data_IF_053703045825
#
_entry.id   IF_053703045825
#
_cell.length_a   1.000
_cell.length_b   1.000
_cell.length_c   1.000
_cell.angle_alpha   90.00
_cell.angle_beta   90.00
_cell.angle_gamma   90.00
#
_symmetry.space_group_name_H-M   'P 1'
#
loop_
_entity.id
_entity.type
_entity.pdbx_description
1 polymer ?
#
# COMPACT_ATOMS: atom_id res chain seq x y z
N UNK A 1 6.24 -6.82 -9.95
CA UNK A 1 5.01 -6.83 -10.48
C UNK A 1 4.86 -6.29 -12.42
N UNK A 2 4.13 -6.45 -12.90
CA UNK A 2 4.56 -6.24 -14.75
C UNK A 2 3.89 -4.76 -14.87
N UNK A 3 4.16 -3.54 -14.03
CA UNK A 3 3.53 -2.32 -14.43
C UNK A 3 4.40 -1.58 -15.21
N UNK A 4 3.94 -1.28 -15.97
CA UNK A 4 4.80 0.07 -17.19
C UNK A 4 4.91 2.05 -16.47
N UNK A 5 4.60 1.53 -15.34
CA UNK A 5 4.35 3.07 -14.30
C UNK A 5 5.78 3.33 -13.67
N UNK A 6 6.23 4.73 -13.56
CA UNK A 6 7.12 4.62 -12.42
C UNK A 6 6.31 4.65 -11.00
N UNK A 7 6.99 3.82 -10.33
CA UNK A 7 6.84 3.71 -8.72
C UNK A 7 7.81 5.07 -7.94
N UNK A 8 7.36 5.32 -6.97
CA UNK A 8 8.01 6.39 -6.17
C UNK A 8 8.09 5.70 -5.01
N UNK A 9 7.41 5.22 -4.00
CA UNK A 9 7.87 4.53 -2.71
C UNK A 9 7.16 3.34 -2.63
N UNK A 10 7.63 2.77 -1.26
CA UNK A 10 7.81 1.28 -0.73
C UNK A 10 7.68 1.17 0.72
N UNK A 11 6.61 0.46 1.18
CA UNK A 11 6.56 0.75 2.84
C UNK A 11 6.16 -1.15 3.22
N UNK A 12 6.95 -1.62 3.92
CA UNK A 12 6.65 -3.01 4.75
C UNK A 12 5.85 -2.69 6.03
N UNK A 13 4.91 -3.53 5.97
CA UNK A 13 3.86 -3.45 6.88
C UNK A 13 4.87 -4.64 8.53
N UNK A 14 5.65 -5.68 7.51
CA UNK A 14 6.33 -6.86 8.09
C UNK A 14 7.41 -7.34 6.82
N UNK A 15 7.64 -8.87 6.95
CA UNK A 15 8.77 -9.31 5.84
C UNK A 15 8.17 -10.00 4.90
N UNK A 16 6.71 -9.87 4.75
CA UNK A 16 5.80 -10.83 3.71
C UNK A 16 4.93 -9.87 3.33
N UNK A 17 4.49 -8.75 3.98
CA UNK A 17 3.25 -7.67 3.67
C UNK A 17 3.69 -6.63 3.50
N UNK A 18 4.13 -5.99 2.02
CA UNK A 18 4.17 -4.72 1.93
C UNK A 18 3.53 -3.30 0.72
N UNK A 19 3.68 -2.37 0.72
CA UNK A 19 2.83 -1.45 -0.19
C UNK A 19 3.21 -0.90 -1.35
N UNK A 20 3.48 -0.97 -2.57
CA UNK A 20 4.32 0.18 -2.94
C UNK A 20 2.96 1.45 -4.09
N UNK A 21 3.85 2.50 -3.76
CA UNK A 21 2.84 3.83 -4.74
C UNK A 21 3.47 3.92 -5.92
N UNK A 22 2.62 4.81 -6.93
CA UNK A 22 3.53 5.59 -7.67
C UNK A 22 2.71 6.02 -8.91
N UNK A 23 2.62 7.04 -10.09
CA UNK A 23 2.06 7.42 -10.89
C UNK A 23 0.89 6.82 -11.40
N UNK A 24 -0.23 7.28 -11.82
CA UNK A 24 -1.49 7.29 -12.33
C UNK A 24 -2.21 6.94 -10.93
N UNK A 25 -2.38 6.93 -10.14
CA UNK A 25 -2.44 6.09 -9.02
C UNK A 25 -2.44 4.85 -8.61
N UNK A 26 -0.88 4.52 -9.11
CA UNK A 26 -0.92 3.01 -8.69
C UNK A 26 -0.67 2.72 -7.42
N UNK A 27 -1.33 1.19 -6.32
CA UNK A 27 -1.10 1.00 -5.39
C UNK A 27 -0.71 -0.63 -5.71
N UNK A 28 0.34 -0.94 -5.41
CA UNK A 28 0.48 -2.42 -5.35
C UNK A 28 0.93 -2.84 -4.02
N UNK A 29 0.11 -3.93 -3.95
CA UNK A 29 0.52 -5.00 -2.62
C UNK A 29 1.49 -6.52 -2.81
N UNK A 30 1.90 -6.99 -2.12
CA UNK A 30 2.69 -8.45 -2.23
C UNK A 30 2.48 -8.93 -0.83
N UNK A 31 2.27 -9.81 -0.81
CA UNK A 31 1.95 -11.16 0.36
C UNK A 31 3.11 -11.95 0.83
N UNK A 32 4.11 -11.88 -0.18
CA UNK A 32 5.43 -13.00 -0.14
C UNK A 32 6.70 -12.63 0.19
N UNK A 33 6.71 -11.14 -0.07
CA UNK A 33 7.94 -10.31 0.90
C UNK A 33 8.67 -9.80 -0.84
N UNK A 34 7.86 -9.56 -1.73
CA UNK A 34 8.45 -8.57 -2.55
C UNK A 34 8.24 -9.58 -4.07
N UNK A 35 8.04 -10.96 -3.95
CA UNK A 35 8.19 -11.81 -5.10
C UNK A 35 6.87 -11.36 -6.21
N UNK A 36 5.68 -11.44 -5.56
CA UNK A 36 4.80 -11.01 -6.25
C UNK A 36 3.59 -10.01 -5.88
N UNK A 37 3.34 -8.85 -6.82
CA UNK A 37 2.74 -7.71 -6.61
C UNK A 37 1.31 -7.87 -7.04
N UNK A 38 -0.08 -7.33 -6.53
CA UNK A 38 -1.14 -7.32 -6.70
C UNK A 38 -2.07 -6.06 -7.15
N UNK A 39 -1.80 -5.14 -7.92
CA UNK A 39 -2.64 -3.67 -8.07
C UNK A 39 -4.05 -3.85 -7.07
N UNK A 40 -3.74 -2.47 -6.80
CA UNK A 40 -4.94 -2.71 -5.58
C UNK A 40 -5.71 -1.65 -6.22
N UNK A 41 -7.13 -1.14 -6.03
CA UNK A 41 -7.93 -0.27 -6.36
C UNK A 41 -7.66 1.06 -5.56
N UNK A 42 -7.11 2.47 -5.97
CA UNK A 42 -7.49 3.77 -5.38
C UNK A 42 -8.46 4.70 -6.01
N UNK A 43 -8.76 5.45 -4.98
CA UNK A 43 -9.68 6.00 -5.71
C UNK A 43 -9.25 7.41 -6.56
N UNK A 44 -7.92 7.21 -7.05
CA UNK A 44 -7.45 8.35 -7.80
C UNK A 44 -7.00 7.66 -8.51
N UNK A 45 -6.87 8.99 -10.28
CA UNK A 45 -5.83 8.32 -11.23
C UNK A 45 -4.56 9.61 -11.08
N UNK A 46 -4.44 10.57 -9.91
CA UNK A 46 -2.89 10.72 -9.72
C UNK A 46 -2.01 10.30 -9.45
N UNK A 47 -0.94 10.88 -9.45
CA UNK A 47 0.51 10.39 -9.23
C UNK A 47 1.05 10.81 -7.61
N UNK A 48 1.03 9.47 -6.87
CA UNK A 48 0.86 8.86 -5.55
C UNK A 48 2.42 8.99 -5.13
N UNK A 49 3.22 10.04 -4.34
CA UNK A 49 4.29 9.94 -4.10
C UNK A 49 5.07 9.16 -2.61
N UNK A 50 4.34 9.12 -1.75
CA UNK A 50 4.96 8.57 -0.66
C UNK A 50 4.35 7.22 0.13
N UNK A 51 4.46 7.00 0.97
CA UNK A 51 3.57 5.59 1.70
C UNK A 51 4.04 5.48 3.54
N UNK A 52 3.44 5.81 4.11
CA UNK A 52 3.77 5.81 5.72
C UNK A 52 2.74 4.72 6.60
N UNK A 53 3.82 3.93 7.00
CA UNK A 53 3.23 2.84 7.83
C UNK A 53 3.11 3.86 9.48
N UNK A 54 1.89 3.70 9.95
CA UNK A 54 1.62 4.88 11.57
C UNK A 54 1.66 3.98 12.55
N UNK A 55 2.49 4.16 13.56
CA UNK A 55 2.30 3.09 14.92
C UNK A 55 0.62 2.72 15.11
N UNK A 56 -0.74 2.76 14.24
CA UNK A 56 -1.89 2.39 15.19
C UNK A 56 -1.96 1.62 13.65
N UNK A 57 -1.13 1.21 12.65
CA UNK A 57 -1.47 0.42 11.78
C UNK A 57 -2.35 1.11 10.45
N UNK A 58 -2.08 1.89 10.30
CA UNK A 58 -2.70 2.82 9.21
C UNK A 58 -1.51 2.67 8.24
N UNK A 59 -1.58 2.83 6.69
CA UNK A 59 -1.23 2.88 5.87
C UNK A 59 -1.59 4.80 5.49
N UNK A 60 -0.75 5.43 5.52
CA UNK A 60 -1.04 6.70 4.77
C UNK A 60 -0.44 7.23 3.92
N UNK A 61 -1.16 7.63 2.16
CA UNK A 61 -0.23 7.70 0.55
C UNK A 61 -0.79 9.25 0.94
N UNK A 62 0.25 9.88 0.13
CA UNK A 62 0.61 11.15 -0.27
C UNK A 62 0.59 11.44 -1.46
N UNK A 63 -0.08 12.43 -2.30
CA UNK A 63 -0.07 12.85 -3.75
C UNK A 63 -0.01 13.92 -3.90
N UNK A 64 -0.70 13.76 -5.64
CA UNK A 64 -0.82 15.45 -6.18
C UNK A 64 -1.79 16.06 -5.63
N UNK A 65 -1.49 17.52 -6.26
CA UNK A 65 -3.01 18.36 -5.37
C UNK A 65 -3.72 18.09 -4.56
N UNK A 66 -2.78 17.25 -3.80
CA UNK A 66 -3.30 17.25 -1.85
C UNK A 66 -3.96 16.14 -1.73
N UNK A 67 -3.66 15.03 -2.20
CA UNK A 67 -4.38 13.63 -1.99
C UNK A 67 -3.45 13.53 -1.12
N UNK A 68 -4.53 12.26 -0.08
CA UNK A 68 -4.49 12.02 1.17
C UNK A 68 -5.32 10.49 1.31
N UNK A 69 -4.90 9.37 1.44
CA UNK A 69 -5.51 8.39 1.48
C UNK A 69 -5.03 7.79 2.72
N UNK A 70 -6.37 7.08 2.97
CA UNK A 70 -5.77 6.57 4.28
C UNK A 70 -6.28 4.95 4.34
N UNK A 71 -5.20 3.63 4.73
CA UNK A 71 -5.98 2.52 4.44
C UNK A 71 -5.86 2.01 6.01
N UNK A 72 -6.95 1.25 6.76
CA UNK A 72 -6.82 0.79 8.26
C UNK A 72 -6.33 -0.57 8.36
N UNK A 73 -5.19 -1.03 8.63
CA UNK A 73 -4.79 -2.77 8.21
C UNK A 73 -5.96 -3.35 9.35
N UNK A 74 -6.87 -3.86 9.43
CA UNK A 74 -7.63 -4.84 10.52
C UNK A 74 -6.94 -6.02 10.43
N UNK A 75 -6.04 -6.24 11.75
CA UNK A 75 -6.17 -7.37 12.65
C UNK A 75 -7.16 -8.41 12.41
N UNK A 76 -6.95 -9.15 11.79
CA UNK A 76 -7.92 -10.67 11.61
C UNK A 76 -8.07 -10.88 13.23
N UNK A 77 -8.82 -10.89 13.66
CA UNK A 77 -9.04 -11.67 15.32
C UNK A 77 -9.06 -13.15 14.93
N UNK A 78 -7.62 -13.55 15.86
CA UNK A 78 -7.22 -14.85 16.02
C UNK A 78 -8.45 -15.47 17.03
N UNK A 79 -9.68 -15.45 16.20
CA UNK A 79 -10.71 -16.57 17.12
C UNK A 79 -10.60 -18.08 16.89
N UNK A 80 -9.44 -18.75 17.31
CA UNK A 80 -9.87 -19.45 17.67
C UNK A 80 -8.96 -19.87 19.55
N UNK A 81 -9.67 -19.78 20.58
CA UNK A 81 -9.34 -20.33 21.70
C UNK A 81 -10.25 -21.21 21.74
N UNK A 82 -9.83 -22.65 22.24
CA UNK A 82 -10.34 -23.76 22.72
C UNK A 82 -11.23 -23.79 23.74
#
# INVERSE_FOLDING_TARGET
SNTNVTLYDVEFINRNEGYAVGANGTVLHTTDGGNTWVLQEANTTYDLYDINLSKDGSLWIVGKYGIILKHKLTQTASAQKY
#
